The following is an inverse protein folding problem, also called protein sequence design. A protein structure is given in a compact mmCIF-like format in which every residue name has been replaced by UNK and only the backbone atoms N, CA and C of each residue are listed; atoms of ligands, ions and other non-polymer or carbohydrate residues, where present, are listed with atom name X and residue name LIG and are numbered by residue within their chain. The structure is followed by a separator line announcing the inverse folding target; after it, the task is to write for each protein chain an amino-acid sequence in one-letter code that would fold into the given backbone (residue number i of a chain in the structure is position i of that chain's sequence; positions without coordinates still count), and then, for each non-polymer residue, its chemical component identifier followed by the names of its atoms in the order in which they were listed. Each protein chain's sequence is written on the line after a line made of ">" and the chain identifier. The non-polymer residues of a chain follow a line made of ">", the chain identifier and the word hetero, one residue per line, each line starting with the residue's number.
data_IF_480695749205
#
_entry.id   IF_480695749205
#
_cell.length_a   1.000
_cell.length_b   1.000
_cell.length_c   1.000
_cell.angle_alpha   90.00
_cell.angle_beta   90.00
_cell.angle_gamma   90.00
#
_symmetry.space_group_name_H-M   'P 1'
#
loop_
_entity.id
_entity.type
_entity.pdbx_description
1 polymer ?
#
# COMPACT_ATOMS: atom_id res chain seq x y z
N UNK A 1 -0.66 -2.49 -9.87
CA UNK A 1 0.14 -1.30 -10.37
C UNK A 1 1.41 -1.60 -11.01
N UNK A 2 1.48 -0.87 -12.01
CA UNK A 2 3.10 -1.22 -12.87
C UNK A 2 4.03 -0.05 -12.93
N UNK A 3 5.35 0.31 -12.57
CA UNK A 3 6.17 1.29 -12.26
C UNK A 3 6.52 1.80 -13.72
N UNK A 4 6.62 2.96 -14.63
CA UNK A 4 7.05 3.64 -14.73
C UNK A 4 7.83 3.39 -16.28
N UNK A 5 8.79 2.47 -15.82
CA UNK A 5 9.84 1.80 -16.34
C UNK A 5 9.41 0.05 -16.20
N UNK A 6 8.74 -0.07 -15.93
CA UNK A 6 8.12 -1.39 -15.94
C UNK A 6 8.80 -2.82 -15.03
N UNK A 7 9.83 -2.48 -13.94
CA UNK A 7 10.50 -3.04 -13.38
C UNK A 7 9.60 -3.59 -12.18
N UNK A 8 8.88 -3.23 -11.74
CA UNK A 8 7.98 -3.39 -10.94
C UNK A 8 5.99 -3.53 -10.69
N UNK A 9 5.77 -4.98 -10.65
CA UNK A 9 4.63 -4.94 -10.78
C UNK A 9 3.91 -5.19 -9.76
N UNK A 10 3.04 -4.39 -9.03
CA UNK A 10 2.65 -5.06 -7.67
C UNK A 10 1.31 -5.31 -8.13
N UNK A 11 0.56 -6.53 -7.59
CA UNK A 11 -0.86 -6.52 -7.19
C UNK A 11 -1.57 -6.84 -6.40
N UNK A 12 -2.83 -6.48 -6.04
CA UNK A 12 -3.13 -7.09 -4.29
C UNK A 12 -4.33 -8.49 -4.46
N UNK A 13 -3.95 -9.33 -3.71
CA UNK A 13 -5.66 -9.96 -3.17
C UNK A 13 -6.32 -10.04 -1.86
N UNK A 14 -7.23 -10.39 -2.15
CA UNK A 14 -8.18 -10.46 -1.00
C UNK A 14 -8.01 -11.84 -0.19
N UNK A 15 -8.46 -11.39 1.03
CA UNK A 15 -9.41 -12.56 1.84
C UNK A 15 -9.95 -13.74 1.53
N UNK A 16 -9.70 -15.24 1.18
CA UNK A 16 -10.33 -15.63 0.81
C UNK A 16 -10.11 -17.63 0.86
N UNK A 17 -10.43 -18.21 0.20
CA UNK A 17 -9.90 -19.49 -0.07
C UNK A 17 -8.72 -19.19 -0.79
N UNK A 18 -8.13 -19.80 -0.08
CA UNK A 18 -6.10 -20.08 0.03
C UNK A 18 -5.48 -18.39 0.47
N UNK A 19 -6.42 -17.63 0.65
CA UNK A 19 -5.53 -16.38 0.69
C UNK A 19 -5.66 -15.79 2.40
N UNK A 20 -4.87 -16.32 3.32
CA UNK A 20 -5.42 -15.94 4.76
C UNK A 20 -5.78 -14.06 5.00
N UNK A 21 -4.92 -13.63 4.06
CA UNK A 21 -5.72 -12.14 4.49
C UNK A 21 -5.07 -11.56 2.97
N UNK A 22 -5.93 -10.16 3.15
CA UNK A 22 -5.44 -8.84 2.32
C UNK A 22 -4.18 -9.25 1.93
N UNK A 23 -3.42 -8.99 0.82
CA UNK A 23 -1.96 -8.79 0.73
C UNK A 23 -1.63 -8.08 -0.86
N UNK A 24 -0.44 -7.76 -0.63
CA UNK A 24 0.14 -7.33 -1.90
C UNK A 24 1.42 -8.03 -2.19
N UNK A 25 1.22 -8.39 -3.32
CA UNK A 25 2.71 -8.80 -4.23
C UNK A 25 3.04 -8.52 -5.06
N UNK A 26 4.52 -8.87 -5.24
CA UNK A 26 5.35 -8.49 -5.90
C UNK A 26 5.87 -9.57 -7.09
N UNK A 27 4.98 -9.17 -8.68
CA UNK A 27 4.77 -10.06 -9.45
C UNK A 27 5.83 -10.40 -10.17
N UNK A 28 6.39 -11.76 -9.79
CA UNK A 28 7.27 -12.31 -11.08
C UNK A 28 6.98 -13.12 -11.78
N UNK A 29 7.94 -13.27 -12.93
CA UNK A 29 7.36 -13.90 -13.81
C UNK A 29 7.46 -15.67 -13.47
N UNK A 30 6.19 -16.31 -13.38
CA UNK A 30 5.92 -17.38 -13.48
C UNK A 30 6.04 -18.15 -11.73
N UNK A 31 6.11 -16.92 -10.64
CA UNK A 31 5.64 -17.31 -9.66
C UNK A 31 4.04 -17.67 -9.12
N UNK A 32 4.17 -18.17 -7.83
CA UNK A 32 3.09 -18.63 -7.82
C UNK A 32 2.50 -17.93 -6.06
N UNK A 33 1.34 -17.50 -5.92
CA UNK A 33 0.82 -16.37 -5.06
C UNK A 33 0.07 -17.06 -4.26
N UNK A 34 -0.37 -18.58 -4.22
CA UNK A 34 -1.08 -19.04 -3.33
C UNK A 34 -2.09 -19.79 -3.88
N UNK A 35 -2.89 -18.96 -4.85
CA UNK A 35 -4.22 -19.78 -5.52
C UNK A 35 -4.19 -20.86 -5.68
N UNK A 36 -5.27 -21.73 -5.48
CA UNK A 36 -4.59 -23.51 -5.46
C UNK A 36 -4.26 -23.78 -4.71
N UNK A 37 -3.56 -23.21 -3.34
CA UNK A 37 -2.89 -23.98 -1.85
C UNK A 37 -1.59 -24.16 -2.80
N UNK A 38 -0.54 -24.90 -1.90
CA UNK A 38 0.85 -25.31 -1.65
C UNK A 38 0.97 -25.82 -3.39
N UNK A 39 2.44 -25.33 -3.81
CA UNK A 39 2.86 -26.25 -5.22
C UNK A 39 4.34 -26.41 -4.94
N UNK A 40 4.35 -28.01 -5.12
CA UNK A 40 6.14 -28.51 -5.27
C UNK A 40 6.85 -27.82 -6.05
N UNK A 41 8.09 -27.47 -6.39
CA UNK A 41 8.89 -26.86 -6.74
C UNK A 41 9.77 -26.22 -6.51
N UNK A 42 10.82 -25.15 -7.58
CA UNK A 42 11.74 -24.51 -7.47
C UNK A 42 10.90 -22.95 -7.47
N UNK A 43 9.75 -22.83 -8.08
CA UNK A 43 8.88 -21.35 -7.77
C UNK A 43 7.68 -22.12 -6.97
N UNK A 44 8.16 -22.35 -5.99
CA UNK A 44 7.15 -22.80 -5.01
C UNK A 44 6.85 -21.49 -3.84
N UNK A 45 5.35 -21.34 -3.51
CA UNK A 45 4.88 -20.13 -2.93
C UNK A 45 5.93 -18.82 -2.81
N UNK A 46 5.64 -17.69 -3.81
CA UNK A 46 6.23 -16.42 -3.68
C UNK A 46 5.35 -15.93 -2.53
N UNK A 47 6.17 -15.34 -1.46
CA UNK A 47 5.18 -15.01 -0.50
C UNK A 47 4.93 -13.37 -0.43
N UNK A 48 3.67 -12.84 -0.36
CA UNK A 48 3.83 -11.31 -0.77
C UNK A 48 4.49 -10.49 0.00
N UNK A 49 4.24 -9.43 -0.71
CA UNK A 49 5.57 -8.29 0.02
C UNK A 49 4.98 -7.80 1.27
N UNK A 50 3.60 -7.63 1.58
CA UNK A 50 3.14 -7.25 2.82
C UNK A 50 1.44 -7.75 2.93
N UNK A 51 1.40 -8.50 4.05
CA UNK A 51 -0.14 -8.85 4.53
C UNK A 51 -0.92 -7.83 5.22
N UNK A 52 -1.90 -7.34 4.95
CA UNK A 52 -2.92 -6.27 5.88
C UNK A 52 -3.96 -7.04 6.69
N UNK A 53 -4.40 -6.99 7.80
CA UNK A 53 -4.75 -7.36 9.02
C UNK A 53 -6.41 -6.68 8.34
N UNK A 54 -7.17 -8.02 8.38
CA UNK A 54 -8.60 -7.76 8.11
C UNK A 54 -9.08 -6.29 8.51
N UNK A 55 -8.90 -5.76 9.81
CA UNK A 55 -9.43 -4.80 10.32
C UNK A 55 -8.86 -3.33 9.89
N UNK A 56 -7.64 -3.54 9.01
CA UNK A 56 -7.08 -2.55 8.88
C UNK A 56 -7.00 -2.20 6.89
N UNK A 57 -7.23 -3.58 6.45
CA UNK A 57 -7.71 -3.78 4.96
C UNK A 57 -8.37 -4.99 4.54
N UNK A 58 -10.01 -4.78 4.30
CA UNK A 58 -10.91 -6.21 4.43
C UNK A 58 -10.75 -6.06 3.07
N UNK A 59 -10.68 -5.81 1.82
CA UNK A 59 -10.63 -5.71 0.86
C UNK A 59 -9.53 -4.66 0.28
N UNK A 60 -8.94 -5.42 -0.54
CA UNK A 60 -8.20 -4.71 -1.11
C UNK A 60 -8.34 -4.29 -2.75
N UNK A 61 -7.79 -2.90 -3.09
CA UNK A 61 -7.83 -2.63 -4.20
C UNK A 61 -6.76 -2.04 -5.24
N UNK A 62 -6.48 -1.27 -6.06
CA UNK A 62 -5.06 -1.57 -6.96
C UNK A 62 -3.89 -0.88 -6.12
N UNK A 63 -2.67 -0.67 -6.73
CA UNK A 63 -1.93 0.44 -6.41
C UNK A 63 -1.28 0.64 -7.92
N UNK A 64 -1.03 2.44 -7.01
CA UNK A 64 -0.85 3.24 -8.44
C UNK A 64 0.76 3.77 -8.06
N UNK A 65 1.89 4.03 -8.63
CA UNK A 65 3.12 4.51 -8.68
C UNK A 65 3.17 5.75 -8.32
N UNK A 66 3.73 6.58 -7.76
CA UNK A 66 3.99 7.96 -6.98
C UNK A 66 4.77 8.51 -7.89
N UNK A 67 4.82 9.33 -9.72
CA UNK A 67 5.44 9.64 -10.54
C UNK A 67 5.36 11.45 -10.32
N UNK A 68 4.79 11.82 -9.30
CA UNK A 68 4.35 13.13 -9.45
C UNK A 68 5.05 13.70 -7.97
N UNK A 69 6.29 14.86 -8.45
CA UNK A 69 6.46 15.64 -7.30
C UNK A 69 5.75 16.42 -6.56
N UNK A 70 4.31 16.62 -7.60
CA UNK A 70 3.87 17.66 -6.65
C UNK A 70 2.55 17.02 -5.56
N UNK A 71 2.92 15.95 -5.18
CA UNK A 71 1.59 14.98 -4.07
C UNK A 71 2.57 14.66 -3.26
N UNK A 72 3.37 15.78 -2.32
CA UNK A 72 4.50 15.70 -1.31
C UNK A 72 6.16 14.73 -1.74
N UNK A 73 6.46 14.23 -0.77
CA UNK A 73 7.97 13.74 -0.57
C UNK A 73 7.96 12.74 -1.02
N UNK A 74 7.17 11.80 -1.60
CA UNK A 74 6.68 10.37 -1.94
C UNK A 74 6.74 10.16 -3.72
N UNK A 75 7.45 10.73 -4.18
CA UNK A 75 8.07 10.60 -5.71
C UNK A 75 8.90 8.98 -5.67
N UNK A 76 8.52 8.03 -6.57
CA UNK A 76 9.03 7.27 -6.35
C UNK A 76 8.47 5.81 -5.53
N UNK A 77 7.60 6.45 -4.61
CA UNK A 77 6.86 5.51 -3.96
C UNK A 77 5.53 5.13 -4.39
N UNK A 78 4.72 4.13 -3.57
CA UNK A 78 3.39 3.85 -4.04
C UNK A 78 2.14 4.47 -3.24
N UNK A 79 1.05 4.48 -3.93
CA UNK A 79 -0.47 4.33 -3.28
C UNK A 79 -0.97 2.95 -3.36
N UNK A 80 -1.94 2.75 -2.47
CA UNK A 80 -1.90 1.12 -2.47
C UNK A 80 -3.90 1.60 -1.82
N UNK A 81 -4.49 1.52 -2.31
CA UNK A 81 -6.08 1.35 -1.94
C UNK A 81 -7.12 0.44 -1.09
N UNK A 82 -7.57 0.44 -0.46
CA UNK A 82 -8.44 -0.07 0.45
C UNK A 82 -10.14 -0.33 -0.46
N UNK A 83 -10.44 -1.25 -1.24
CA UNK A 83 -11.59 -1.10 -1.84
C UNK A 83 -12.87 -1.03 -0.49
N UNK A 84 -12.44 -2.28 0.24
CA UNK A 84 -13.79 -2.71 1.72
C UNK A 84 -13.54 -1.11 2.34
N UNK A 85 -12.90 -0.47 2.86
CA UNK A 85 -13.02 0.17 3.79
C UNK A 85 -12.76 1.40 2.82
N UNK A 86 -12.91 1.89 2.25
CA UNK A 86 -12.70 2.93 0.86
C UNK A 86 -11.70 3.91 1.74
N UNK A 87 -10.88 3.61 1.49
CA UNK A 87 -9.01 4.00 2.06
C UNK A 87 -8.04 4.05 1.44
N UNK A 88 -7.05 4.72 1.62
CA UNK A 88 -5.77 4.90 0.85
C UNK A 88 -4.91 4.54 1.96
N UNK A 89 -3.38 4.23 1.17
CA UNK A 89 -2.32 4.23 2.21
C UNK A 89 -0.92 4.17 1.18
N UNK A 90 -0.31 4.78 2.20
CA UNK A 90 1.06 5.04 1.57
C UNK A 90 1.65 3.81 1.67
N UNK A 91 2.25 3.02 0.44
CA UNK A 91 2.98 1.86 -0.10
C UNK A 91 4.31 2.06 -0.01
N UNK A 92 5.09 1.89 1.09
CA UNK A 92 6.88 2.23 1.07
C UNK A 92 7.19 0.40 0.36
N UNK A 93 8.16 0.20 -0.67
CA UNK A 93 8.27 -0.77 -1.07
C UNK A 93 10.35 -0.67 -0.65
N UNK A 94 10.94 -1.95 0.22
CA UNK A 94 12.25 -2.38 0.11
C UNK A 94 12.40 -2.86 -1.09
N UNK A 95 12.97 -3.30 -1.68
CA UNK A 95 13.76 -4.42 -2.62
C UNK A 95 15.48 -4.76 -1.61
N UNK A 96 15.36 -6.16 -1.74
CA UNK A 96 16.21 -6.97 -1.71
C UNK A 96 16.67 -7.86 -2.84
N UNK A 97 17.79 -8.56 -1.93
CA UNK A 97 18.89 -9.08 -3.32
C UNK A 97 17.88 -9.91 -4.42
N UNK A 98 16.67 -10.83 -3.44
CA UNK A 98 15.91 -12.08 -4.34
C UNK A 98 14.41 -12.15 -3.85
N UNK A 99 14.20 -10.97 -3.69
CA UNK A 99 12.70 -10.57 -3.07
C UNK A 99 12.64 -8.85 -2.85
N UNK A 100 11.35 -8.54 -2.40
CA UNK A 100 11.16 -7.03 -1.72
C UNK A 100 10.00 -7.38 -0.41
N UNK A 101 9.95 -6.30 0.20
CA UNK A 101 9.22 -5.96 0.79
C UNK A 101 8.59 -4.76 1.14
N UNK A 102 7.34 -4.77 2.29
CA UNK A 102 6.21 -3.77 2.44
C UNK A 102 6.20 -2.91 3.45
N UNK A 103 5.94 -1.21 3.60
CA UNK A 103 5.22 -1.36 4.49
C UNK A 103 3.89 -0.20 4.15
N UNK A 104 2.89 -0.08 4.47
CA UNK A 104 1.68 0.69 4.61
C UNK A 104 1.43 1.70 5.45
N UNK A 105 1.37 2.43 5.42
CA UNK A 105 0.52 4.07 6.32
C UNK A 105 -0.53 4.42 5.15
N UNK A 106 -1.53 4.18 6.52
CA UNK A 106 -2.98 4.46 6.50
C UNK A 106 -2.90 6.49 6.30
N UNK A 107 -3.38 6.89 4.83
CA UNK A 107 -3.52 8.12 5.39
C UNK A 107 -4.87 8.59 5.65
N UNK A 108 -5.05 10.31 5.87
CA UNK A 108 -6.53 10.07 6.57
C UNK A 108 -7.21 10.54 5.60
N UNK A 109 -8.41 10.51 6.09
CA UNK A 109 -10.02 10.65 5.37
C UNK A 109 -10.35 8.97 4.54
N UNK A 110 -11.26 9.45 3.89
CA UNK A 110 -12.20 8.44 3.33
C UNK A 110 -13.04 8.80 2.35
N UNK A 111 -12.89 8.09 1.31
CA UNK A 111 -13.62 7.92 0.00
C UNK A 111 -14.92 7.87 0.24
N UNK A 112 -16.03 8.35 -0.74
CA UNK A 112 -17.35 8.05 -0.93
C UNK A 112 -17.52 6.87 -1.29
N UNK A 113 -16.71 5.95 -2.21
CA UNK A 113 -17.11 4.76 -2.43
C UNK A 113 -15.93 3.74 -2.57
N UNK A 114 -16.11 2.74 -2.67
CA UNK A 114 -14.70 1.85 -2.57
C UNK A 114 -13.66 2.04 -3.81
N UNK A 115 -12.55 2.48 -2.95
CA UNK A 115 -11.00 3.28 -4.03
C UNK A 115 -10.85 2.01 -4.44
N UNK A 116 -10.48 1.98 -5.49
CA UNK A 116 -10.02 0.65 -6.35
C UNK A 116 -8.88 1.20 -7.53
N UNK A 117 -8.67 2.17 -8.36
CA UNK A 117 -8.03 2.55 -9.34
C UNK A 117 -7.84 4.31 -8.91
N UNK A 118 -6.32 4.36 -9.00
CA UNK A 118 -5.92 5.81 -9.16
C UNK A 118 -5.00 5.86 -9.80
N UNK A 119 -5.11 7.54 -10.55
CA UNK A 119 -4.12 8.12 -11.55
C UNK A 119 -3.71 9.10 -10.91
N UNK A 120 -1.88 9.62 -11.28
CA UNK A 120 -1.60 11.06 -11.25
C UNK A 120 -2.36 11.61 -12.41
N UNK A 121 -2.28 12.91 -12.72
CA UNK A 121 -2.65 13.77 -13.55
C UNK A 121 -1.67 14.59 -13.95
N UNK A 122 -1.16 14.54 -15.61
CA UNK A 122 -0.45 15.11 -15.73
C UNK A 122 -0.02 16.51 -15.80
N UNK A 123 -1.30 16.98 -15.47
CA UNK A 123 -1.96 18.38 -15.53
C UNK A 123 -1.03 19.41 -14.42
N UNK A 124 -1.95 18.69 -12.96
CA UNK A 124 -1.62 19.17 -11.97
C UNK A 124 -0.79 18.34 -11.25
N UNK A 125 -0.56 17.33 -11.18
CA UNK A 125 0.35 16.48 -10.28
C UNK A 125 -0.68 15.53 -9.35
N UNK A 126 -1.90 15.45 -9.30
CA UNK A 126 -2.64 15.26 -8.26
C UNK A 126 -3.57 14.08 -8.52
N UNK A 127 -3.41 13.37 -7.40
CA UNK A 127 -3.89 12.11 -7.36
C UNK A 127 -5.24 11.78 -8.06
N UNK A 128 -5.92 11.45 -8.54
CA UNK A 128 -7.14 11.01 -9.24
C UNK A 128 -8.10 9.46 -8.77
N UNK A 129 -8.68 9.16 -7.79
CA UNK A 129 -9.58 8.34 -7.62
C UNK A 129 -10.53 8.18 -7.53
N UNK A 130 -10.78 6.54 -8.73
CA UNK A 130 -12.28 6.10 -8.67
C UNK A 130 -12.74 5.54 -7.62
N UNK A 131 -13.67 4.93 -7.06
CA UNK A 131 -14.15 4.06 -6.38
C UNK A 131 -15.62 3.31 -7.47
N UNK A 132 -16.30 2.44 -6.53
CA UNK A 132 -17.63 1.64 -6.57
C UNK A 132 -17.93 1.27 -5.50
N UNK A 133 -19.45 1.17 -5.48
CA UNK A 133 -19.89 0.28 -4.31
C UNK A 133 -19.68 -1.26 -4.77
N UNK A 134 -19.72 -2.59 -3.88
CA UNK A 134 -19.26 -3.48 -3.69
C UNK A 134 -19.52 -4.36 -2.73
N UNK A 135 -19.71 -5.69 -2.78
CA UNK A 135 -20.31 -6.39 -1.56
C UNK A 135 -19.16 -6.05 -0.79
N UNK A 136 -19.00 -5.90 0.79
CA UNK A 136 -18.23 -5.78 1.57
C UNK A 136 -18.11 -4.58 2.08
N UNK A 137 -18.02 -3.17 1.38
CA UNK A 137 -17.68 -2.21 1.15
C UNK A 137 -18.66 -1.00 2.06
N UNK A 138 -17.42 0.07 2.62
CA UNK A 138 -18.46 0.64 3.81
C UNK A 138 -18.68 2.45 3.02
N UNK A 139 -18.32 2.70 1.85
CA UNK A 139 -18.57 3.35 1.28
C UNK A 139 -19.90 3.87 0.90
N UNK A 140 -20.53 5.09 1.39
CA UNK A 140 -21.75 5.63 1.31
C UNK A 140 -22.57 6.07 -0.37
N UNK A 141 -21.95 6.24 -1.23
CA UNK A 141 -22.41 6.04 -2.39
C UNK A 141 -22.22 5.28 -3.95
N UNK A 142 -22.64 5.11 -4.39
CA UNK A 142 -22.56 4.02 -5.89
C UNK A 142 -21.25 4.19 -6.26
N UNK A 143 -20.65 5.00 -6.94
CA UNK A 143 -19.20 5.68 -7.56
C UNK A 143 -19.04 6.91 -7.25
N UNK A 144 -17.54 6.95 -7.17
CA UNK A 144 -17.02 8.01 -7.23
C UNK A 144 -15.95 8.31 -8.15
N UNK A 145 -15.90 9.94 -8.58
CA UNK A 145 -14.40 10.36 -8.52
C UNK A 145 -13.72 11.02 -7.80
N UNK A 146 -12.75 11.37 -6.98
CA UNK A 146 -12.54 12.10 -6.09
C UNK A 146 -10.61 12.14 -6.60
N UNK A 147 -10.78 13.44 -6.56
CA UNK A 147 -8.93 14.48 -6.17
C UNK A 147 -8.28 14.32 -4.94
N UNK A 148 -7.72 13.60 -4.75
CA UNK A 148 -6.65 13.89 -3.17
C UNK A 148 -5.64 14.52 -3.32
N UNK A 149 -5.15 15.95 -2.78
CA UNK A 149 -4.31 17.20 -2.90
C UNK A 149 -3.38 17.12 -1.75
N UNK A 150 -2.10 16.90 -2.29
CA UNK A 150 -1.57 17.57 -1.49
C UNK A 150 -1.02 19.33 -1.17
N UNK A 151 -1.41 19.95 -0.45
CA UNK A 151 -1.35 20.99 -0.18
C UNK A 151 -0.67 21.63 0.48
N UNK A 152 0.65 21.22 0.64
CA UNK A 152 1.73 22.03 1.54
C UNK A 152 1.17 23.13 2.52
N UNK A 153 0.00 23.00 3.02
CA UNK A 153 -0.23 23.90 4.08
C UNK A 153 0.16 23.48 5.36
N UNK A 154 0.87 22.66 5.85
CA UNK A 154 1.93 22.43 7.05
C UNK A 154 3.29 22.14 6.11
N UNK A 155 4.44 22.79 6.53
CA UNK A 155 5.24 22.52 6.12
C UNK A 155 6.61 21.23 6.95
N UNK A 156 5.13 20.39 7.47
CA UNK A 156 6.06 19.27 7.57
C UNK A 156 4.95 17.95 7.26
N UNK A 157 5.66 17.24 6.56
CA UNK A 157 5.16 15.72 6.11
C UNK A 157 5.14 14.60 7.22
N UNK A 158 3.97 14.39 7.80
CA UNK A 158 4.37 13.77 9.26
C UNK A 158 4.68 12.13 8.60
N UNK A 159 4.28 11.68 8.12
CA UNK A 159 4.53 10.30 7.36
C UNK A 159 5.74 10.20 7.16
N UNK A 160 6.60 8.58 7.20
CA UNK A 160 7.79 7.94 6.84
C UNK A 160 7.80 8.01 5.51
N UNK A 161 8.74 8.19 4.68
CA UNK A 161 8.47 8.44 3.48
C UNK A 161 9.30 7.34 2.72
N UNK A 162 10.11 6.78 3.85
CA UNK A 162 11.21 4.87 3.51
C UNK A 162 11.07 4.92 4.53
N UNK A 163 11.42 3.22 4.70
CA UNK A 163 11.63 2.20 5.62
C UNK A 163 12.77 1.19 5.61
N UNK A 164 12.97 0.51 5.83
CA UNK A 164 14.24 -0.72 6.29
C UNK A 164 14.36 -1.67 7.53
N UNK A 165 14.04 -3.07 7.04
CA UNK A 165 13.95 -3.99 8.34
C UNK A 165 15.13 -4.29 8.60
N UNK A 166 15.94 -4.31 9.44
CA UNK A 166 17.65 -4.55 10.55
C UNK A 166 17.09 -5.89 11.02
N UNK A 167 18.13 -6.51 11.95
CA UNK A 167 18.29 -7.63 12.40
C UNK A 167 17.27 -7.17 13.68
N UNK A 168 17.83 -5.99 14.18
CA UNK A 168 17.03 -5.72 15.63
C UNK A 168 15.99 -4.61 15.70
N UNK A 169 15.01 -4.69 14.36
CA UNK A 169 14.10 -3.34 14.40
C UNK A 169 14.27 -2.99 12.71
N UNK A 170 13.38 -1.85 12.65
CA UNK A 170 12.86 -0.94 11.23
C UNK A 170 13.11 0.00 12.07
N UNK A 171 13.70 0.53 11.13
CA UNK A 171 14.32 2.02 10.34
C UNK A 171 12.91 3.03 9.89
N UNK A 172 12.92 4.00 10.14
CA UNK A 172 11.79 5.17 9.37
C UNK A 172 12.67 5.75 8.91
N UNK A 173 12.55 6.23 7.77
CA UNK A 173 12.95 7.82 6.99
C UNK A 173 11.80 8.96 6.95
N UNK A 174 11.89 10.09 7.48
CA UNK A 174 11.06 10.52 7.28
C UNK A 174 12.03 12.09 6.57
N UNK A 175 10.76 12.85 5.63
CA UNK A 175 11.24 13.79 4.81
C UNK A 175 11.84 15.02 5.62
N UNK A 176 11.56 15.32 6.92
CA UNK A 176 11.32 16.67 7.91
C UNK A 176 12.09 15.94 9.06
N UNK A 177 13.41 16.51 9.70
CA UNK A 177 13.36 16.46 10.83
C UNK A 177 11.92 16.87 12.18
N UNK A 178 11.21 17.58 11.82
CA UNK A 178 10.48 18.22 12.99
C UNK A 178 9.53 17.14 12.69
N UNK A 179 9.10 15.86 11.33
CA UNK A 179 8.53 14.79 11.71
C UNK A 179 9.01 13.60 12.35
N UNK A 180 10.41 13.83 13.47
CA UNK A 180 10.90 12.59 14.21
C UNK A 180 10.54 12.94 15.63
N UNK A 181 10.08 13.89 16.39
CA UNK A 181 9.46 14.27 17.39
C UNK A 181 7.69 13.41 17.46
N UNK A 182 7.46 13.15 16.43
CA UNK A 182 6.12 12.25 16.44
C UNK A 182 6.77 10.56 16.56
N UNK A 183 7.69 10.42 16.50
CA UNK A 183 8.53 9.14 16.66
C UNK A 183 8.88 8.58 18.09
N UNK A 184 8.03 9.16 19.19
CA UNK A 184 8.88 9.15 20.39
C UNK A 184 8.31 7.92 20.95
N UNK A 185 9.21 6.98 21.48
CA UNK A 185 8.84 5.05 21.05
C UNK A 185 8.43 4.84 22.11
N UNK A 186 8.20 5.80 23.19
CA UNK A 186 7.14 5.47 24.79
C UNK A 186 5.75 5.10 24.04
N UNK A 187 5.20 5.91 22.83
CA UNK A 187 3.68 6.02 22.42
C UNK A 187 3.52 4.97 21.25
N UNK A 188 4.91 4.25 21.02
CA UNK A 188 4.56 3.02 20.07
C UNK A 188 4.17 1.73 20.56
N UNK A 189 3.26 1.25 19.97
CA UNK A 189 3.53 -0.53 20.06
C UNK A 189 3.36 -1.66 19.06
N UNK A 190 4.52 -2.15 19.12
CA UNK A 190 3.83 -3.25 17.48
C UNK A 190 3.53 -4.61 18.38
N UNK A 191 2.41 -5.13 17.18
CA UNK A 191 1.90 -5.88 17.23
C UNK A 191 2.72 -7.36 15.66
N UNK A 192 2.19 -8.31 15.73
CA UNK A 192 2.63 -9.56 15.29
C UNK A 192 1.94 -10.63 14.86
N UNK A 193 1.75 -10.88 13.44
CA UNK A 193 0.80 -11.85 13.29
C UNK A 193 1.69 -13.16 12.19
N UNK A 194 1.25 -14.19 12.55
CA UNK A 194 2.08 -15.27 11.82
C UNK A 194 0.96 -15.89 10.86
N UNK A 195 0.80 -14.98 10.03
CA UNK A 195 0.24 -15.94 8.86
C UNK A 195 0.48 -17.36 8.42
N UNK A 196 -0.16 -18.43 8.20
CA UNK A 196 0.13 -19.74 7.78
C UNK A 196 -1.00 -19.69 6.61
N UNK A 197 -0.45 -20.45 5.59
CA UNK A 197 -1.05 -20.45 4.44
C UNK A 197 -1.69 -21.81 4.60
#
# INVERSE_FOLDING_TARGET
>A
GISPDGSTVLTSVQEGTWTPASAICDVSFGGHFGAGGPREGERGYVPPMLYLPRGVDNSSGGQVFINSDKWGPLSGQWVHFSSGFSKHFILLRESLDKSSQGAAVVLPGSFLAGSHRGRFSPYDGQLYVTGSQGWGNYGIADGALQRVRYNNQTEVFPYPVDFEVRENGVLLTFANEESVPKADHEKWYAQHWNYRY
#
